data_IF_762019651590
#
_entry.id   IF_762019651590
#
_cell.length_a   1.000
_cell.length_b   1.000
_cell.length_c   1.000
_cell.angle_alpha   90.00
_cell.angle_beta   90.00
_cell.angle_gamma   90.00
#
_symmetry.space_group_name_H-M   'P 1'
#
loop_
_entity.id
_entity.type
_entity.pdbx_description
1 polymer ?
#
# COMPACT_ATOMS: atom_id res chain seq x y z
N UNK A 1 -6.45 0.39 12.47
CA UNK A 1 -5.39 -0.83 12.81
C UNK A 1 -5.57 -1.98 11.78
N UNK A 2 -7.12 -2.72 12.12
CA UNK A 2 -6.87 -3.93 11.04
C UNK A 2 -6.57 -3.85 9.60
N UNK A 3 -6.89 -2.83 8.92
CA UNK A 3 -6.35 -2.31 7.35
C UNK A 3 -5.01 -2.17 7.40
N UNK A 4 -4.07 -1.96 8.59
CA UNK A 4 -2.69 -1.33 8.64
C UNK A 4 -1.84 -2.68 8.12
N UNK A 5 -2.62 -3.98 9.97
CA UNK A 5 -2.11 -4.70 9.95
C UNK A 5 -2.18 -5.91 8.69
N UNK A 6 -3.49 -5.78 8.41
CA UNK A 6 -3.64 -6.67 6.56
C UNK A 6 -3.13 -6.62 5.58
N UNK A 7 -2.83 -5.20 5.51
CA UNK A 7 -1.26 -4.74 4.30
C UNK A 7 0.11 -5.30 5.11
N UNK A 8 0.15 -5.33 6.01
CA UNK A 8 1.38 -5.28 6.22
C UNK A 8 1.50 -6.98 6.23
N UNK A 9 1.18 -7.68 6.44
CA UNK A 9 0.89 -9.21 5.96
C UNK A 9 1.12 -9.35 5.01
N UNK A 10 0.06 -8.54 4.13
CA UNK A 10 0.57 -9.42 2.50
C UNK A 10 1.69 -8.26 1.94
N UNK A 11 2.38 -7.49 2.03
CA UNK A 11 3.40 -6.71 1.58
C UNK A 11 4.53 -7.91 1.65
N UNK A 12 5.05 -7.44 0.15
CA UNK A 12 6.32 -8.29 0.12
C UNK A 12 7.21 -7.38 -0.33
N UNK A 13 8.65 -7.61 -0.10
CA UNK A 13 9.89 -7.11 -0.28
C UNK A 13 10.72 -8.07 -0.50
N UNK A 14 11.42 -7.70 -1.66
CA UNK A 14 12.60 -8.58 -2.19
C UNK A 14 14.20 -9.02 -1.68
N UNK A 15 14.45 -7.84 -0.78
CA UNK A 15 15.78 -7.81 -0.48
C UNK A 15 15.71 -8.07 1.03
N UNK A 16 14.82 -8.87 1.41
CA UNK A 16 14.50 -9.06 2.70
C UNK A 16 15.26 -10.44 3.43
N UNK A 17 15.25 -11.17 4.32
CA UNK A 17 16.48 -12.21 4.96
C UNK A 17 15.39 -13.44 4.36
N UNK A 18 15.77 -14.41 4.06
CA UNK A 18 15.44 -15.63 3.12
C UNK A 18 14.72 -15.70 1.78
N UNK A 19 14.81 -14.56 1.16
CA UNK A 19 14.27 -14.42 0.05
C UNK A 19 14.44 -15.59 -0.71
N UNK A 20 13.53 -16.22 -1.67
CA UNK A 20 14.36 -17.12 -2.81
C UNK A 20 14.44 -18.45 -1.78
N UNK A 21 13.89 -18.99 -0.94
CA UNK A 21 13.65 -20.22 -0.37
C UNK A 21 12.79 -20.66 -0.47
N UNK A 22 12.88 -22.36 -0.87
CA UNK A 22 12.12 -23.54 -0.91
C UNK A 22 12.16 -23.85 0.68
N UNK A 23 10.68 -24.45 0.58
CA UNK A 23 10.10 -25.27 1.77
C UNK A 23 9.24 -25.93 1.21
N UNK A 24 9.08 -27.31 1.90
CA UNK A 24 8.38 -28.64 1.50
C UNK A 24 6.85 -28.48 1.57
N UNK A 25 6.50 -27.55 2.50
CA UNK A 25 5.20 -27.18 3.45
C UNK A 25 4.67 -25.66 4.28
N UNK A 26 3.89 -25.46 4.72
CA UNK A 26 3.24 -24.34 4.69
C UNK A 26 3.94 -24.01 6.01
N UNK A 27 3.92 -25.17 6.83
CA UNK A 27 4.50 -25.42 8.46
C UNK A 27 5.43 -25.08 8.01
N UNK A 28 6.80 -25.85 7.74
CA UNK A 28 7.94 -25.73 7.70
C UNK A 28 8.31 -23.99 7.39
N UNK A 29 8.42 -23.89 6.42
CA UNK A 29 7.69 -21.93 6.23
C UNK A 29 7.65 -21.10 7.42
N UNK A 30 6.57 -21.64 8.32
CA UNK A 30 6.04 -20.81 9.27
C UNK A 30 7.19 -20.85 10.81
N UNK A 31 7.46 -22.33 10.70
CA UNK A 31 8.63 -22.40 12.22
C UNK A 31 9.98 -21.58 11.20
N UNK A 32 10.31 -21.88 9.96
CA UNK A 32 11.14 -20.89 9.83
C UNK A 32 11.37 -19.69 10.22
N UNK A 33 9.92 -19.13 9.99
CA UNK A 33 9.92 -17.70 10.39
C UNK A 33 9.22 -17.48 12.04
N UNK A 34 9.06 -18.69 12.87
CA UNK A 34 8.95 -18.47 13.93
C UNK A 34 10.75 -18.28 14.50
N UNK A 35 12.19 -19.08 14.28
CA UNK A 35 13.13 -19.06 14.25
C UNK A 35 13.85 -18.22 13.33
N UNK A 36 13.12 -17.06 13.42
CA UNK A 36 13.61 -15.69 12.33
C UNK A 36 14.91 -16.33 10.88
N UNK A 37 14.89 -17.83 10.45
CA UNK A 37 15.05 -18.06 9.73
C UNK A 37 14.80 -17.34 8.05
N UNK A 38 13.71 -16.98 8.23
CA UNK A 38 13.38 -15.74 7.04
C UNK A 38 12.24 -14.79 7.75
N UNK A 39 12.16 -13.57 6.66
CA UNK A 39 11.49 -12.55 7.24
C UNK A 39 9.78 -12.78 6.75
N UNK A 40 9.11 -12.04 7.94
CA UNK A 40 7.47 -11.95 7.26
C UNK A 40 7.42 -11.69 5.78
N UNK A 41 8.15 -10.91 5.08
CA UNK A 41 7.65 -10.45 3.69
C UNK A 41 8.82 -10.70 2.51
N UNK A 42 9.46 -11.51 3.23
CA UNK A 42 10.62 -12.30 1.73
C UNK A 42 9.83 -13.19 1.01
N UNK A 43 9.67 -13.36 -0.16
CA UNK A 43 9.52 -13.94 -1.24
C UNK A 43 10.12 -15.22 -0.83
N UNK A 44 9.34 -16.43 -1.10
CA UNK A 44 9.42 -17.76 -0.23
C UNK A 44 9.02 -18.81 -1.86
N UNK A 45 9.37 -19.70 -1.69
CA UNK A 45 8.89 -20.47 -2.81
C UNK A 45 8.01 -21.64 -1.47
N UNK A 46 7.04 -22.48 -1.80
CA UNK A 46 5.87 -23.27 -0.87
C UNK A 46 5.57 -24.39 -1.59
N UNK A 47 6.00 -25.35 -1.01
CA UNK A 47 5.36 -27.02 -1.55
C UNK A 47 3.44 -26.69 -1.27
N UNK A 48 2.21 -26.67 -2.24
CA UNK A 48 1.22 -26.43 -1.73
C UNK A 48 0.90 -28.05 -2.38
N UNK A 49 -0.17 -28.54 -1.45
CA UNK A 49 -1.19 -29.66 -2.05
C UNK A 49 -2.68 -29.34 -1.65
N UNK A 50 -3.36 -29.35 -2.66
CA UNK A 50 -4.43 -29.05 -2.44
C UNK A 50 -5.69 -30.29 -3.22
N UNK A 51 -6.84 -30.35 -2.57
CA UNK A 51 -7.97 -31.66 -3.62
C UNK A 51 -8.89 -30.84 -4.15
N UNK A 52 -8.25 -30.72 -5.37
CA UNK A 52 -9.32 -30.44 -6.43
C UNK A 52 -10.00 -31.29 -7.28
N UNK A 53 -11.66 -31.55 -7.38
CA UNK A 53 -12.24 -32.43 -8.38
C UNK A 53 -11.99 -33.81 -7.58
N UNK A 54 -11.73 -33.75 -6.66
CA UNK A 54 -11.41 -35.17 -5.71
C UNK A 54 -10.19 -35.52 -6.00
N UNK A 55 -9.20 -34.54 -6.50
CA UNK A 55 -7.75 -35.62 -7.12
C UNK A 55 -6.44 -34.58 -6.21
N UNK A 56 -5.81 -34.89 -5.57
CA UNK A 56 -4.70 -34.23 -4.73
C UNK A 56 -4.10 -33.78 -5.57
N UNK A 57 -3.25 -32.59 -5.61
CA UNK A 57 -2.75 -31.85 -6.25
C UNK A 57 -1.37 -30.98 -5.13
N UNK A 58 0.04 -31.38 -6.01
CA UNK A 58 0.83 -30.21 -5.30
C UNK A 58 1.83 -29.80 -6.33
N UNK A 59 2.18 -29.04 -5.91
CA UNK A 59 3.22 -27.90 -6.82
C UNK A 59 3.64 -26.88 -5.97
N UNK A 60 4.95 -26.37 -6.38
CA UNK A 60 5.20 -24.82 -5.84
C UNK A 60 4.63 -23.57 -6.26
N UNK A 61 4.21 -22.73 -5.22
CA UNK A 61 3.86 -21.52 -5.22
C UNK A 61 4.75 -20.71 -4.89
N UNK A 62 4.73 -19.44 -5.25
CA UNK A 62 5.13 -18.17 -4.71
C UNK A 62 3.96 -17.86 -3.51
N UNK A 63 5.04 -17.33 -2.51
CA UNK A 63 4.28 -16.93 -1.36
C UNK A 63 5.30 -16.18 -0.43
N UNK A 64 4.96 -15.44 0.87
CA UNK A 64 5.60 -14.66 1.85
C UNK A 64 5.60 -15.45 3.18
N UNK A 65 5.69 -15.56 4.02
CA UNK A 65 5.29 -16.19 5.60
C UNK A 65 4.01 -15.39 6.04
N UNK A 66 4.08 -13.71 5.71
CA UNK A 66 2.57 -12.70 5.81
C UNK A 66 1.44 -13.37 5.01
N UNK A 67 1.90 -13.84 4.07
CA UNK A 67 1.27 -14.13 3.03
C UNK A 67 0.20 -15.45 2.79
N UNK A 68 0.54 -16.43 3.81
CA UNK A 68 0.67 -17.60 4.41
C UNK A 68 -0.23 -17.66 5.83
N UNK A 69 -0.04 -16.84 6.50
CA UNK A 69 -0.67 -15.98 7.79
C UNK A 69 -2.39 -15.73 7.24
N UNK A 70 -2.00 -15.12 6.41
CA UNK A 70 -3.32 -13.83 6.14
C UNK A 70 -4.42 -14.89 5.25
N UNK A 71 -4.22 -15.41 4.55
CA UNK A 71 -4.70 -16.77 3.84
C UNK A 71 -5.40 -18.11 4.44
N UNK A 72 -4.43 -18.31 6.15
CA UNK A 72 -5.20 -19.51 7.07
C UNK A 72 -6.11 -19.12 6.84
N UNK A 73 -6.94 -18.46 7.60
CA UNK A 73 -8.52 -18.20 7.54
C UNK A 73 -9.31 -18.00 6.41
N UNK A 74 -8.62 -18.09 5.27
CA UNK A 74 -9.13 -17.00 4.34
C UNK A 74 -9.68 -18.46 3.18
N UNK A 75 -11.33 -18.95 3.06
CA UNK A 75 -11.39 -20.02 1.96
C UNK A 75 -10.82 -19.88 0.85
N UNK A 76 -10.45 -20.98 0.47
CA UNK A 76 -9.70 -21.06 -0.68
C UNK A 76 -10.42 -21.34 -2.28
N UNK A 77 -11.29 -20.70 -2.05
CA UNK A 77 -13.04 -21.12 -2.91
C UNK A 77 -13.36 -19.28 -3.55
N UNK A 78 -12.74 -18.46 -3.04
CA UNK A 78 -12.98 -16.62 -3.36
C UNK A 78 -13.40 -16.61 -4.57
N UNK A 79 -12.96 -17.53 -5.65
CA UNK A 79 -12.66 -17.09 -7.26
C UNK A 79 -11.80 -15.85 -7.98
N UNK A 80 -11.01 -15.43 -6.72
CA UNK A 80 -9.72 -15.23 -7.44
C UNK A 80 -8.92 -15.85 -8.55
N UNK A 81 -8.34 -16.78 -8.22
CA UNK A 81 -7.86 -18.02 -8.98
C UNK A 81 -8.54 -18.85 -9.80
N UNK A 82 -8.58 -18.68 -11.11
CA UNK A 82 -8.89 -19.97 -11.94
C UNK A 82 -8.50 -21.31 -11.42
N UNK A 83 -9.54 -22.11 -10.87
CA UNK A 83 -8.79 -23.83 -10.47
C UNK A 83 -8.93 -24.54 -11.33
N UNK A 84 -9.15 -24.20 -12.84
CA UNK A 84 -8.93 -24.92 -14.15
C UNK A 84 -7.71 -25.02 -14.73
N UNK A 85 -7.21 -23.74 -14.43
CA UNK A 85 -5.75 -23.55 -14.95
C UNK A 85 -4.54 -23.83 -14.40
N UNK A 86 -4.18 -25.06 -15.03
CA UNK A 86 -2.50 -26.24 -14.25
C UNK A 86 -1.50 -25.26 -13.80
N UNK A 87 -1.31 -24.50 -14.45
CA UNK A 87 0.12 -22.70 -13.77
C UNK A 87 -0.37 -22.13 -13.00
N UNK A 88 -2.02 -21.92 -12.20
CA UNK A 88 -2.63 -21.06 -11.12
C UNK A 88 -3.47 -21.74 -9.81
N UNK A 89 -3.82 -22.80 -10.35
CA UNK A 89 -4.54 -23.60 -9.60
C UNK A 89 -4.19 -23.89 -7.82
N UNK A 90 -2.75 -23.85 -7.60
CA UNK A 90 -2.72 -23.71 -6.31
C UNK A 90 -1.97 -22.60 -5.74
N UNK A 91 -2.30 -21.56 -6.40
CA UNK A 91 -2.30 -20.23 -6.04
C UNK A 91 -3.15 -19.76 -5.09
N UNK A 92 -2.59 -18.91 -3.98
CA UNK A 92 -3.37 -18.16 -2.81
C UNK A 92 -4.37 -17.29 -3.48
N UNK A 93 -5.92 -17.48 -2.75
CA UNK A 93 -6.56 -16.70 -3.43
C UNK A 93 -5.94 -15.21 -3.62
N UNK A 94 -5.55 -14.99 -2.09
CA UNK A 94 -5.16 -13.59 -1.91
C UNK A 94 -3.44 -13.36 -2.06
N UNK A 95 -3.09 -13.03 -3.31
CA UNK A 95 -1.87 -13.35 -3.71
C UNK A 95 -1.57 -11.46 -3.75
N UNK A 96 -2.35 -10.70 -4.15
CA UNK A 96 -2.20 -9.56 -3.93
C UNK A 96 -2.25 -8.65 -2.33
N UNK A 97 -1.82 -7.31 -2.24
CA UNK A 97 -1.77 -6.29 -0.94
C UNK A 97 -2.95 -5.79 -1.22
N UNK A 98 -3.33 -6.04 0.65
CA UNK A 98 -4.83 -5.76 0.88
C UNK A 98 -4.67 -4.73 1.49
N UNK A 99 -5.69 -3.92 0.92
CA UNK A 99 -5.78 -2.30 1.07
C UNK A 99 -7.38 -2.25 0.83
N UNK A 100 -7.44 -0.95 2.27
CA UNK A 100 -9.31 -0.66 2.82
C UNK A 100 -10.32 -0.72 1.26
N UNK A 101 -9.27 -0.79 -0.09
CA UNK A 101 -10.67 -1.14 -1.18
C UNK A 101 -10.52 -2.42 -1.84
N UNK A 102 -9.36 -3.36 -1.30
CA UNK A 102 -9.56 -4.57 -2.35
C UNK A 102 -10.62 -5.55 -0.67
N UNK A 103 -10.49 -4.89 0.69
CA UNK A 103 -10.40 -5.85 1.63
C UNK A 103 -12.31 -6.35 1.24
N UNK A 104 -13.26 -5.20 1.30
CA UNK A 104 -14.51 -5.41 1.34
C UNK A 104 -15.05 -6.53 -0.27
N UNK A 105 -14.19 -6.14 -1.20
CA UNK A 105 -14.52 -7.28 -2.02
C UNK A 105 -14.34 -8.81 -1.62
N UNK A 106 -13.39 -9.05 -0.59
CA UNK A 106 -12.54 -10.37 -0.64
C UNK A 106 -13.97 -11.10 0.20
N UNK A 107 -14.57 -10.03 1.44
CA UNK A 107 -15.71 -9.96 2.15
C UNK A 107 -16.76 -10.69 1.74
N UNK A 108 -17.41 -9.69 0.30
CA UNK A 108 -18.36 -9.54 0.03
C UNK A 108 -18.35 -11.39 -0.80
N UNK A 109 -17.61 -11.46 -1.67
CA UNK A 109 -16.47 -12.86 -2.34
C UNK A 109 -17.51 -13.95 -1.48
N UNK A 110 -16.72 -14.13 -0.13
CA UNK A 110 -16.80 -14.64 1.19
C UNK A 110 -18.43 -15.18 1.23
N UNK A 111 -18.96 -13.86 1.62
CA UNK A 111 -20.49 -14.05 2.39
C UNK A 111 -20.91 -14.98 0.21
N UNK A 112 -20.58 -14.57 -0.77
CA UNK A 112 -21.71 -14.71 -1.44
C UNK A 112 -21.53 -16.57 -1.82
N UNK A 113 -20.12 -17.04 -1.68
CA UNK A 113 -20.06 -18.25 -1.70
C UNK A 113 -19.90 -19.69 -0.56
N UNK A 114 -19.55 -18.91 0.66
CA UNK A 114 -19.36 -19.51 1.79
C UNK A 114 -20.63 -19.41 2.88
N UNK A 115 -21.37 -18.30 2.51
CA UNK A 115 -22.46 -17.80 3.33
C UNK A 115 -22.09 -17.59 4.94
N UNK A 116 -23.37 -16.42 5.36
CA UNK A 116 -22.77 -15.59 6.46
C UNK A 116 -22.10 -16.14 8.02
N UNK A 117 -22.33 -17.46 7.79
CA UNK A 117 -20.90 -18.48 9.16
C UNK A 117 -19.71 -18.42 9.18
N UNK A 118 -19.74 -18.49 7.72
CA UNK A 118 -17.91 -19.06 7.19
C UNK A 118 -17.56 -17.55 7.08
N UNK A 119 -18.51 -16.36 6.78
CA UNK A 119 -17.60 -15.33 6.94
C UNK A 119 -17.50 -14.67 8.18
N UNK A 120 -18.29 -14.79 8.73
CA UNK A 120 -18.32 -14.13 10.46
C UNK A 120 -16.93 -14.84 11.17
N UNK A 121 -16.92 -16.24 10.93
CA UNK A 121 -15.53 -16.58 10.66
C UNK A 121 -13.79 -16.01 10.76
N UNK A 122 -13.96 -16.10 9.71
CA UNK A 122 -13.12 -15.53 8.55
C UNK A 122 -13.13 -14.07 8.85
N UNK A 123 -14.08 -12.82 9.24
CA UNK A 123 -13.89 -11.71 9.99
C UNK A 123 -13.54 -11.35 10.90
N UNK A 124 -13.79 -12.83 12.33
CA UNK A 124 -13.13 -12.34 13.44
C UNK A 124 -11.44 -12.85 13.50
N UNK A 125 -11.21 -13.82 12.47
CA UNK A 125 -9.83 -13.96 12.43
C UNK A 125 -8.80 -12.48 11.73
N UNK A 126 -9.38 -12.48 10.02
CA UNK A 126 -8.68 -11.39 9.78
C UNK A 126 -8.51 -10.17 11.41
N UNK A 127 -9.88 -9.59 11.47
CA UNK A 127 -9.96 -8.52 12.80
C UNK A 127 -8.70 -8.53 13.78
N UNK A 128 -8.52 -10.36 14.76
CA UNK A 128 -7.50 -10.69 15.40
C UNK A 128 -5.97 -10.38 14.64
N UNK A 129 -5.83 -10.98 13.55
CA UNK A 129 -4.71 -10.84 12.70
C UNK A 129 -4.41 -9.70 12.48
N UNK A 130 -5.38 -8.53 12.02
CA UNK A 130 -5.12 -7.04 11.66
C UNK A 130 -4.39 -6.35 13.16
N UNK A 131 -5.09 -6.53 13.96
CA UNK A 131 -4.43 -5.90 15.36
C UNK A 131 -3.24 -6.51 15.85
N UNK A 132 -3.23 -7.67 15.33
CA UNK A 132 -2.21 -8.54 16.25
C UNK A 132 -1.24 -8.20 15.29
N UNK A 133 -0.99 -8.05 14.13
CA UNK A 133 0.47 -7.33 13.34
C UNK A 133 0.24 -6.45 13.09
N UNK A 134 -0.80 -5.31 13.23
CA UNK A 134 -0.15 -3.72 13.33
C UNK A 134 0.24 -3.99 14.56
N UNK A 135 0.42 -4.41 15.74
CA UNK A 135 0.85 -3.93 17.33
C UNK A 135 2.44 -4.26 16.71
N UNK A 136 2.43 -5.88 16.16
CA UNK A 136 4.00 -6.20 15.56
C UNK A 136 4.96 -5.62 14.71
N UNK A 137 4.06 -4.98 13.49
CA UNK A 137 4.88 -3.79 12.86
C UNK A 137 5.43 -2.40 13.36
N UNK A 138 4.75 -1.91 14.57
CA UNK A 138 5.46 -0.99 15.51
C UNK A 138 5.44 0.25 13.88
N UNK A 139 4.39 0.70 13.31
CA UNK A 139 4.18 1.18 12.43
C UNK A 139 3.63 3.23 13.11
N UNK A 140 5.19 3.76 13.33
CA UNK A 140 5.03 4.83 13.94
C UNK A 140 5.28 6.33 13.22
N UNK A 141 4.89 7.33 13.19
CA UNK A 141 5.14 8.44 12.20
C UNK A 141 6.54 9.53 13.14
N UNK A 142 7.51 9.81 12.46
CA UNK A 142 8.41 10.58 13.27
C UNK A 142 8.83 12.14 12.38
N UNK A 143 9.33 12.63 12.53
CA UNK A 143 9.29 13.91 11.74
C UNK A 143 10.25 13.61 10.34
N UNK A 144 11.13 12.80 10.58
CA UNK A 144 12.27 12.54 9.58
C UNK A 144 11.63 11.48 8.57
N UNK A 145 10.84 10.82 8.79
CA UNK A 145 9.67 10.09 8.16
C UNK A 145 9.09 10.75 6.58
N UNK A 146 8.67 12.26 7.16
CA UNK A 146 8.28 13.43 5.83
C UNK A 146 9.46 14.14 5.13
N UNK A 147 10.03 12.85 4.17
CA UNK A 147 11.09 13.26 2.76
C UNK A 147 10.29 14.30 1.81
N UNK A 148 11.04 15.36 1.81
CA UNK A 148 11.08 16.27 0.80
C UNK A 148 11.57 16.21 -0.64
N UNK A 149 10.78 15.78 -1.70
CA UNK A 149 11.42 15.94 -2.52
C UNK A 149 12.31 17.29 -3.32
N UNK A 150 13.90 16.60 -3.93
CA UNK A 150 14.82 17.64 -4.41
C UNK A 150 14.48 18.63 -5.16
N UNK A 151 13.14 18.31 -6.27
CA UNK A 151 12.41 19.26 -6.98
C UNK A 151 11.69 20.06 -6.50
N UNK A 152 11.65 19.79 -5.20
CA UNK A 152 10.33 20.88 -4.41
C UNK A 152 10.94 22.26 -4.78
N UNK A 153 12.00 22.74 -4.30
CA UNK A 153 12.73 23.72 -4.56
C UNK A 153 12.80 24.56 -5.91
N UNK A 154 12.96 23.83 -6.96
CA UNK A 154 13.10 24.13 -8.80
C UNK A 154 11.93 24.46 -8.88
N UNK A 155 10.55 23.71 -8.26
CA UNK A 155 9.00 23.87 -8.89
C UNK A 155 8.76 24.95 -8.47
N UNK A 156 8.97 25.34 -6.97
CA UNK A 156 8.67 26.71 -6.04
C UNK A 156 9.21 27.63 -6.68
N UNK A 157 10.48 27.89 -7.03
CA UNK A 157 11.28 29.06 -7.83
C UNK A 157 10.74 28.80 -9.65
N UNK A 158 10.20 28.08 -9.76
CA UNK A 158 9.70 28.50 -11.80
C UNK A 158 8.27 28.69 -11.31
N UNK A 159 7.26 29.20 -10.32
CA UNK A 159 5.77 29.09 -10.12
C UNK A 159 6.38 30.86 -9.73
N UNK A 160 7.16 31.27 -9.04
CA UNK A 160 7.13 32.49 -8.42
C UNK A 160 7.50 33.10 -9.52
N UNK A 161 8.42 32.60 -10.21
CA UNK A 161 9.28 33.86 -11.57
C UNK A 161 7.72 33.93 -12.64
N UNK A 162 6.71 32.87 -13.06
CA UNK A 162 5.48 32.76 -13.60
C UNK A 162 4.81 34.12 -12.87
N UNK A 163 4.13 34.10 -11.69
CA UNK A 163 3.59 34.66 -10.96
C UNK A 163 3.87 36.09 -10.78
N UNK A 164 5.52 36.08 -10.72
CA UNK A 164 6.08 37.75 -11.15
C UNK A 164 5.70 38.43 -12.12
N UNK A 165 5.91 37.44 -13.31
CA UNK A 165 5.55 37.86 -14.66
C UNK A 165 4.11 38.50 -14.65
N UNK A 166 2.92 37.62 -13.97
CA UNK A 166 1.34 37.57 -14.11
C UNK A 166 1.61 39.35 -13.34
N UNK A 167 2.14 39.40 -12.09
CA UNK A 167 2.40 40.69 -11.09
C UNK A 167 2.73 41.76 -12.38
N UNK A 168 4.00 41.46 -13.03
CA UNK A 168 4.46 42.75 -13.95
C UNK A 168 3.50 43.07 -15.35
N UNK A 169 2.80 42.18 -15.72
CA UNK A 169 1.25 42.30 -16.56
C UNK A 169 0.68 43.34 -16.02
N UNK A 170 -0.10 42.62 -14.71
CA UNK A 170 -1.16 43.53 -14.32
C UNK A 170 -0.60 45.10 -13.76
N UNK A 171 0.96 45.32 -13.45
CA UNK A 171 1.67 46.47 -13.14
C UNK A 171 1.57 47.78 -14.81
N UNK A 172 1.68 47.01 -15.76
CA UNK A 172 1.54 47.69 -17.28
C UNK A 172 0.13 47.76 -17.57
N UNK A 173 -0.87 47.25 -16.56
CA UNK A 173 -2.78 47.60 -17.55
C UNK A 173 -2.90 46.41 -18.50
N UNK A 174 -1.95 45.30 -19.11
CA UNK A 174 -2.22 44.63 -19.47
C UNK A 174 -3.18 43.37 -19.49
N UNK A 175 -3.53 43.17 -18.19
CA UNK A 175 -4.47 42.13 -17.58
C UNK A 175 -5.56 43.27 -16.22
N UNK A 176 -6.44 42.25 -16.12
CA UNK A 176 -7.54 42.62 -15.11
C UNK A 176 -6.72 42.43 -13.86
N UNK A 177 -7.49 42.69 -13.08
CA UNK A 177 -7.53 42.19 -11.38
C UNK A 177 -7.83 40.88 -11.70
N UNK A 178 -9.25 40.52 -11.97
CA UNK A 178 -9.60 39.31 -12.37
C UNK A 178 -8.85 38.11 -12.96
N UNK A 179 -8.03 38.67 -14.06
CA UNK A 179 -7.35 37.65 -14.93
C UNK A 179 -5.86 37.29 -14.02
N UNK A 180 -5.68 38.29 -13.69
CA UNK A 180 -4.30 37.89 -12.71
C UNK A 180 -4.60 37.71 -11.28
N UNK A 181 -5.59 37.79 -11.09
CA UNK A 181 -5.90 36.52 -9.79
C UNK A 181 -6.28 34.94 -10.03
N UNK A 182 -7.00 34.49 -11.08
CA UNK A 182 -7.45 33.88 -12.29
C UNK A 182 -6.08 32.98 -12.21
N UNK A 183 -5.22 33.58 -13.10
CA UNK A 183 -3.79 33.45 -13.44
C UNK A 183 -3.17 32.95 -12.53
N UNK A 184 -2.64 33.59 -11.37
CA UNK A 184 -1.94 33.21 -10.36
C UNK A 184 -2.70 31.67 -9.32
N UNK A 185 -3.93 31.14 -9.02
CA UNK A 185 -4.37 30.29 -8.80
C UNK A 185 -3.66 29.30 -9.80
N UNK A 186 -4.62 29.47 -11.12
CA UNK A 186 -4.10 28.42 -11.93
C UNK A 186 -2.88 27.56 -11.83
N UNK A 187 -1.45 28.65 -11.73
CA UNK A 187 -0.32 28.02 -11.49
C UNK A 187 -0.11 27.36 -10.34
N UNK A 188 -0.36 27.94 -9.43
CA UNK A 188 -0.43 27.30 -8.17
C UNK A 188 -0.92 26.18 -7.74
N UNK A 189 -2.49 25.73 -8.49
CA UNK A 189 -2.59 24.43 -8.58
C UNK A 189 -2.06 23.57 -9.73
N UNK A 190 -1.15 24.30 -10.85
CA UNK A 190 -0.52 23.33 -11.37
C UNK A 190 1.01 23.44 -10.72
N UNK A 191 1.55 23.92 -10.04
CA UNK A 191 2.07 23.26 -9.46
C UNK A 191 2.08 22.73 -7.87
N UNK A 192 1.39 22.69 -7.33
CA UNK A 192 0.59 21.84 -6.17
C UNK A 192 0.78 20.38 -6.43
N UNK A 193 -0.19 20.20 -7.97
CA UNK A 193 -0.38 19.13 -8.39
C UNK A 193 0.98 18.51 -8.96
N UNK A 194 1.95 19.34 -9.42
CA UNK A 194 3.05 18.78 -10.12
C UNK A 194 4.24 18.63 -8.50
N UNK A 195 3.97 19.05 -7.28
CA UNK A 195 4.59 18.94 -6.48
C UNK A 195 3.99 17.24 -5.73
N UNK A 196 2.91 17.33 -5.65
CA UNK A 196 2.51 16.03 -5.64
C UNK A 196 2.97 15.15 -5.74
N UNK A 197 2.60 14.98 -7.34
CA UNK A 197 3.31 13.96 -8.13
C UNK A 197 4.99 13.78 -7.43
N UNK A 198 5.68 14.46 -7.87
CA UNK A 198 7.28 14.70 -7.43
C UNK A 198 7.37 13.82 -6.32
N UNK A 199 6.22 13.96 -5.18
CA UNK A 199 5.89 14.22 -3.03
C UNK A 199 5.98 11.89 -3.52
N UNK A 200 5.19 12.14 -4.49
CA UNK A 200 4.52 10.13 -4.38
C UNK A 200 5.62 9.40 -5.13
N UNK A 201 6.24 10.35 -6.29
CA UNK A 201 7.56 9.12 -6.85
C UNK A 201 8.69 8.98 -5.93
N UNK A 202 8.80 10.24 -5.13
CA UNK A 202 10.30 9.89 -5.03
C UNK A 202 10.03 9.35 -3.02
N UNK A 203 8.78 9.18 -2.89
CA UNK A 203 8.80 8.90 -1.08
C UNK A 203 8.50 7.09 -1.14
N UNK A 204 9.91 6.51 -0.50
CA UNK A 204 10.03 5.03 -0.34
C UNK A 204 8.99 4.28 -0.14
N UNK A 205 8.63 3.44 -0.73
CA UNK A 205 7.80 2.49 -0.50
C UNK A 205 7.55 1.57 1.05
N UNK A 206 8.69 1.58 1.85
CA UNK A 206 8.54 1.10 2.85
C UNK A 206 8.67 2.42 3.71
N UNK A 207 8.59 3.84 3.55
CA UNK A 207 8.32 4.85 4.37
C UNK A 207 6.83 4.31 5.15
N UNK A 208 6.70 5.12 6.14
CA UNK A 208 5.67 4.58 7.36
C UNK A 208 4.50 5.81 7.16
N UNK A 209 4.95 6.72 6.36
CA UNK A 209 3.61 7.64 5.94
C UNK A 209 3.04 6.90 4.51
N UNK A 210 3.34 6.46 3.96
CA UNK A 210 3.78 5.98 2.97
C UNK A 210 2.64 4.83 2.87
N UNK A 211 2.89 3.91 3.74
CA UNK A 211 2.12 2.85 3.81
C UNK A 211 1.03 2.93 4.40
N UNK A 212 0.98 3.75 5.45
CA UNK A 212 -0.74 4.46 5.56
C UNK A 212 -1.47 4.93 5.16
N UNK A 213 -1.25 5.36 3.76
CA UNK A 213 -1.59 6.44 3.02
C UNK A 213 -2.08 5.45 2.02
N UNK A 214 -0.97 4.65 1.63
CA UNK A 214 -1.16 3.57 0.56
C UNK A 214 -2.34 2.38 0.81
N UNK A 215 -2.54 1.77 2.42
CA UNK A 215 -3.14 1.34 2.62
C UNK A 215 -4.78 1.29 2.80
N UNK A 216 -5.02 2.80 2.39
CA UNK A 216 -6.31 3.61 2.94
C UNK A 216 -6.61 3.37 4.48
N UNK A 217 -5.94 2.75 5.53
CA UNK A 217 -5.82 2.80 6.77
C UNK A 217 -6.11 4.03 7.40
N UNK A 218 -5.24 5.49 7.14
CA UNK A 218 -5.28 6.81 7.76
C UNK A 218 -4.70 7.42 6.11
N UNK A 219 -5.17 8.92 6.23
CA UNK A 219 -4.41 9.68 5.26
C UNK A 219 -4.59 9.59 4.47
N UNK A 220 -4.03 11.15 3.52
CA UNK A 220 -4.08 10.86 1.94
C UNK A 220 -3.02 10.66 1.50
N UNK A 221 -2.59 10.74 0.04
CA UNK A 221 -1.65 11.72 -0.26
C UNK A 221 -1.53 13.52 -0.79
N UNK A 222 -3.02 14.00 -0.62
CA UNK A 222 -3.20 15.02 -0.55
C UNK A 222 -2.87 16.10 0.75
N UNK A 223 -3.35 15.51 1.88
CA UNK A 223 -3.21 16.07 3.22
C UNK A 223 -1.22 16.05 3.63
N UNK A 224 -0.87 14.90 2.78
CA UNK A 224 0.60 15.25 2.97
C UNK A 224 1.49 16.13 1.71
N UNK A 225 1.11 16.40 0.84
CA UNK A 225 1.49 17.07 -0.24
C UNK A 225 1.46 18.74 0.60
N UNK A 226 -0.09 19.12 1.05
CA UNK A 226 -0.73 20.37 2.11
C UNK A 226 0.70 20.53 3.06
N UNK A 227 0.92 19.43 4.08
CA UNK A 227 2.09 19.82 5.11
C UNK A 227 3.26 19.83 4.18
N UNK A 228 3.90 19.43 3.05
CA UNK A 228 5.07 19.83 2.29
C UNK A 228 5.05 21.12 2.23
N UNK A 229 3.52 21.46 1.52
CA UNK A 229 3.58 23.06 0.57
C UNK A 229 3.90 24.10 1.96
N UNK A 230 3.05 23.77 3.00
CA UNK A 230 2.89 24.97 3.92
C UNK A 230 3.97 25.10 5.05
N UNK A 231 4.74 23.94 5.16
CA UNK A 231 5.66 24.34 6.23
C UNK A 231 6.66 25.18 5.63
N UNK A 232 6.98 25.79 5.02
CA UNK A 232 8.22 26.49 4.22
C UNK A 232 7.41 28.46 4.33
N UNK A 233 6.36 28.25 4.18
CA UNK A 233 5.44 29.45 4.02
C UNK A 233 5.51 30.20 5.45
N UNK A 234 5.06 29.41 6.38
CA UNK A 234 5.06 29.70 8.39
C UNK A 234 6.29 30.38 8.91
N UNK A 235 7.64 30.12 7.66
CA UNK A 235 8.56 30.79 8.48
C UNK A 235 8.92 32.41 7.64
N UNK A 236 7.83 32.96 7.27
CA UNK A 236 7.58 34.17 6.55
C UNK A 236 6.48 35.23 7.18
N UNK A 237 6.20 35.28 8.33
CA UNK A 237 5.56 36.33 9.30
C UNK A 237 6.40 37.03 10.39
#
# INVERSE_FOLDING_TARGET
DMILGSYYLTTVREEEVGAGKVFRDENEALMAYAEHVISLHAPIKVRRTMVLDGVERSGLVDATAGRIIFNNPIPQNLGYIDRTDPEHWLEYEVSFRVTKKTLPDIISRCMTRNGTRACAKMLDAIKSQGYKYSTLSAISVAVCDAVIPPQKAELIAEADKQVSQVGKLFNRGLISEGERYKQTIDIWQATTDRVSKALADNLPKDNEIYMMADSGARGSMNPVSYTHLTLPTTSRV
#
